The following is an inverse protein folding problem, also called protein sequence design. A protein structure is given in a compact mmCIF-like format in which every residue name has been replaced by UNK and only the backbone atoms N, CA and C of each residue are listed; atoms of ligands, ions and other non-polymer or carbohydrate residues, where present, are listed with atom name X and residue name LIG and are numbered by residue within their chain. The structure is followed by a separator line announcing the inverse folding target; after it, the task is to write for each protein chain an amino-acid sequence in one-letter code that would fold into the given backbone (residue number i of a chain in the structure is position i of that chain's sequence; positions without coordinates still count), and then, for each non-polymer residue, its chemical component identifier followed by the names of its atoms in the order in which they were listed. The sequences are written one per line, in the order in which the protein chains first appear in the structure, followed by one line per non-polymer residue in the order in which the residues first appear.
data_IF_824381342234
#
_entry.id   IF_824381342234
#
_cell.length_a   1.000
_cell.length_b   1.000
_cell.length_c   1.000
_cell.angle_alpha   90.00
_cell.angle_beta   90.00
_cell.angle_gamma   90.00
#
_symmetry.space_group_name_H-M   'P 1'
#
loop_
_entity.id
_entity.type
_entity.pdbx_description
1 polymer ?
#
# COMPACT_ATOMS: atom_id res chain seq x y z
N UNK A 1 -12.74 11.44 -2.36
CA UNK A 1 -11.97 9.82 -2.72
C UNK A 1 -10.62 10.27 -2.76
N UNK A 2 -9.89 9.13 -2.00
CA UNK A 2 -8.40 9.28 -2.47
C UNK A 2 -7.95 7.63 -3.19
N UNK A 3 -6.50 7.94 -3.67
CA UNK A 3 -5.75 6.76 -3.95
C UNK A 3 -5.02 6.06 -3.57
N UNK A 4 -4.81 4.58 -2.93
CA UNK A 4 -3.49 4.57 -2.06
C UNK A 4 -2.64 3.57 -3.60
N UNK A 5 -1.50 3.66 -3.44
CA UNK A 5 -1.04 2.72 -4.47
C UNK A 5 0.29 2.15 -3.52
N UNK A 6 0.45 1.02 -3.52
CA UNK A 6 1.36 0.41 -3.22
C UNK A 6 2.60 0.24 -4.05
N UNK A 7 3.59 0.43 -3.77
CA UNK A 7 4.39 0.55 -5.11
C UNK A 7 6.02 -0.22 -4.84
N UNK A 8 6.17 -1.15 -4.67
CA UNK A 8 7.11 -2.36 -5.04
C UNK A 8 7.06 -3.55 -5.89
N UNK A 9 6.53 -2.96 -7.50
CA UNK A 9 6.52 -3.34 -8.76
C UNK A 9 7.25 -4.05 -9.17
N UNK A 10 9.05 -4.01 -8.71
CA UNK A 10 10.17 -4.48 -8.69
C UNK A 10 10.03 -5.93 -8.06
N UNK A 11 9.39 -6.29 -7.16
CA UNK A 11 8.99 -7.49 -6.20
C UNK A 11 7.48 -7.74 -5.95
N UNK A 12 7.00 -7.36 -6.73
CA UNK A 12 5.15 -8.03 -6.97
C UNK A 12 4.58 -7.57 -6.14
N UNK A 13 4.96 -6.08 -5.76
CA UNK A 13 4.24 -5.51 -4.73
C UNK A 13 4.11 -5.92 -3.40
N UNK A 14 5.20 -7.12 -3.04
CA UNK A 14 5.93 -7.70 -1.80
C UNK A 14 5.86 -6.61 -0.18
N UNK A 15 5.63 -7.10 0.33
CA UNK A 15 4.86 -6.63 2.32
C UNK A 15 6.55 -6.33 2.56
N UNK A 16 7.37 -5.87 2.88
CA UNK A 16 8.28 -5.59 3.70
C UNK A 16 7.82 -5.16 5.05
N UNK A 17 8.81 -4.90 6.15
CA UNK A 17 8.33 -4.05 7.09
C UNK A 17 8.46 -2.40 7.13
N UNK A 18 8.83 -2.02 5.95
CA UNK A 18 8.80 -0.48 5.34
C UNK A 18 7.32 -0.04 5.26
N UNK A 19 7.19 -0.75 4.32
CA UNK A 19 6.43 -0.67 3.10
C UNK A 19 4.69 -1.07 4.05
N UNK A 20 4.79 -1.59 4.91
CA UNK A 20 3.59 -2.14 6.04
C UNK A 20 4.10 -0.71 7.21
N UNK A 21 4.72 -0.01 7.18
CA UNK A 21 4.85 1.15 8.31
C UNK A 21 4.03 2.03 7.39
N UNK A 22 4.61 2.54 6.00
CA UNK A 22 4.19 3.52 5.39
C UNK A 22 2.98 3.57 5.01
N UNK A 23 2.06 2.00 4.69
CA UNK A 23 0.33 2.07 4.43
C UNK A 23 -0.05 2.62 5.67
N UNK A 24 0.15 2.04 6.89
CA UNK A 24 -0.33 2.83 7.92
C UNK A 24 -0.53 4.40 8.29
N UNK A 25 0.82 5.11 8.18
CA UNK A 25 0.88 6.09 8.16
C UNK A 25 0.29 6.51 6.72
N UNK A 26 0.08 6.02 5.74
CA UNK A 26 -0.65 6.73 4.80
C UNK A 26 -2.29 6.59 5.03
N UNK A 27 -2.67 5.71 5.38
CA UNK A 27 -3.83 5.29 6.14
C UNK A 27 -4.59 6.21 7.30
N UNK A 28 -3.37 6.60 8.67
CA UNK A 28 -3.76 7.55 9.43
C UNK A 28 -3.76 9.30 8.67
N UNK A 29 -2.99 9.04 7.61
CA UNK A 29 -3.02 10.52 6.84
C UNK A 29 -4.31 10.56 6.57
N UNK A 30 -4.71 9.47 5.56
CA UNK A 30 -5.99 9.72 5.03
C UNK A 30 -7.38 9.66 5.78
N UNK A 31 -7.11 9.26 7.42
CA UNK A 31 -8.45 9.30 8.46
C UNK A 31 -8.54 10.75 8.55
N UNK A 32 -7.66 11.06 9.13
CA UNK A 32 -7.82 12.82 9.17
C UNK A 32 -8.46 13.88 8.42
N UNK A 33 -9.25 13.39 7.08
CA UNK A 33 -9.70 13.65 6.70
C UNK A 33 -11.44 13.86 6.27
N UNK A 34 -12.49 14.89 7.11
CA UNK A 34 -13.09 14.68 7.12
C UNK A 34 -14.59 14.82 5.96
N UNK A 35 -14.09 15.00 4.97
CA UNK A 35 -14.69 14.91 3.59
C UNK A 35 -14.23 13.36 2.74
N UNK A 36 -13.57 12.74 3.35
CA UNK A 36 -12.83 11.24 2.69
C UNK A 36 -13.96 10.33 3.08
N UNK A 37 -14.66 9.40 2.17
CA UNK A 37 -15.59 9.13 1.74
C UNK A 37 -15.49 7.47 1.32
N UNK A 38 -14.29 7.34 0.59
CA UNK A 38 -13.89 6.43 -0.20
C UNK A 38 -12.45 6.26 -0.51
N UNK A 39 -11.79 5.46 -0.06
CA UNK A 39 -9.90 4.90 -0.43
C UNK A 39 -10.32 3.75 -1.64
N UNK A 40 -9.43 3.93 -3.14
CA UNK A 40 -9.36 2.70 -3.63
C UNK A 40 -7.49 2.55 -3.51
N UNK A 41 -7.76 1.30 -3.10
CA UNK A 41 -6.09 0.81 -2.98
C UNK A 41 -5.58 0.21 -4.10
N UNK A 42 -4.58 0.29 -4.84
CA UNK A 42 -4.11 -0.54 -5.95
C UNK A 42 -2.62 -0.74 -6.01
N UNK A 43 -2.47 -1.85 -6.39
CA UNK A 43 -0.98 -1.75 -6.92
C UNK A 43 -0.33 -1.42 -8.23
N UNK A 44 1.35 -0.80 -7.67
CA UNK A 44 2.00 0.09 -9.27
C UNK A 44 2.60 -1.90 -10.17
N UNK A 45 2.40 -0.81 -11.30
CA UNK A 45 2.40 -2.07 -12.77
C UNK A 45 1.30 -2.66 -13.21
N UNK A 46 1.75 -3.83 -13.88
CA UNK A 46 0.92 -4.83 -14.38
C UNK A 46 0.64 -5.97 -13.66
N UNK A 47 1.46 -6.12 -12.83
CA UNK A 47 1.94 -7.52 -12.26
C UNK A 47 1.08 -8.28 -11.32
N UNK A 48 0.97 -7.53 -10.82
CA UNK A 48 0.19 -7.87 -9.27
C UNK A 48 -0.24 -6.73 -8.39
N UNK A 49 -1.14 -6.76 -7.40
CA UNK A 49 -2.10 -5.53 -6.81
C UNK A 49 -0.70 -5.86 -5.21
N UNK A 50 -0.49 -6.54 -4.53
CA UNK A 50 0.02 -7.25 -3.63
C UNK A 50 0.81 -8.64 -3.93
N UNK A 51 1.69 -8.94 -3.74
CA UNK A 51 2.23 -10.40 -3.84
C UNK A 51 2.98 -11.68 -2.83
N UNK A 52 2.42 -10.61 -1.70
CA UNK A 52 2.60 -11.50 0.16
C UNK A 52 3.54 -10.80 0.76
N UNK A 53 3.66 -11.08 2.01
CA UNK A 53 4.90 -10.79 2.45
C UNK A 53 6.13 -11.35 2.03
N UNK A 54 6.93 -10.35 2.30
CA UNK A 54 8.20 -10.48 1.63
C UNK A 54 9.04 -11.31 2.75
N UNK A 55 9.27 -13.04 2.29
CA UNK A 55 10.10 -13.98 2.74
C UNK A 55 11.05 -13.31 2.92
N UNK A 56 11.91 -12.88 2.51
CA UNK A 56 13.42 -12.78 3.06
C UNK A 56 13.64 -11.44 4.38
N UNK A 57 12.23 -11.20 4.98
CA UNK A 57 12.10 -10.37 6.04
C UNK A 57 11.02 -11.43 7.48
N UNK A 58 11.49 -12.77 6.86
CA UNK A 58 10.92 -14.03 7.78
C UNK A 58 11.70 -13.83 9.06
#
# INVERSE_FOLDING_TARGET
MARLTIDNAAKLNSLNRELMVEIVEAVKALETDPELRLVIVTGAGDRAFVGGADINEL
#
